data_IF_829181238231
#
_entry.id   IF_829181238231
#
_cell.length_a   1.000
_cell.length_b   1.000
_cell.length_c   1.000
_cell.angle_alpha   90.00
_cell.angle_beta   90.00
_cell.angle_gamma   90.00
#
_symmetry.space_group_name_H-M   'P 1'
#
loop_
_entity.id
_entity.type
_entity.pdbx_description
1 polymer ?
#
# COMPACT_ATOMS: atom_id res chain seq x y z
N UNK A 1 -30.28 7.01 0.94
CA UNK A 1 -28.87 7.32 0.47
C UNK A 1 -28.70 7.01 -0.88
N UNK A 2 -28.37 8.20 -1.58
CA UNK A 2 -28.95 9.01 -2.77
C UNK A 2 -28.92 7.62 -4.13
N UNK A 3 -27.68 6.72 -4.11
CA UNK A 3 -27.51 5.67 -4.96
C UNK A 3 -28.64 4.82 -5.62
N UNK A 4 -29.63 4.80 -4.26
CA UNK A 4 -31.16 4.08 -4.46
C UNK A 4 -31.88 4.09 -4.72
N UNK A 5 -32.09 6.12 -4.30
CA UNK A 5 -33.43 6.91 -4.94
C UNK A 5 -33.05 7.62 -6.07
N UNK A 6 -31.48 7.21 -6.81
CA UNK A 6 -31.28 8.11 -7.78
C UNK A 6 -30.90 7.11 -9.19
N UNK A 7 -32.06 6.31 -9.25
CA UNK A 7 -31.23 5.16 -10.35
C UNK A 7 -30.66 5.36 -12.15
N UNK A 8 -31.01 6.73 -12.38
CA UNK A 8 -30.52 7.28 -13.03
C UNK A 8 -29.08 7.69 -12.83
N UNK A 9 -28.44 7.95 -11.69
CA UNK A 9 -27.35 8.75 -11.41
C UNK A 9 -26.29 7.76 -11.64
N UNK A 10 -25.33 8.05 -12.23
CA UNK A 10 -24.25 7.03 -12.34
C UNK A 10 -22.91 7.05 -10.89
N UNK A 11 -23.10 6.45 -10.39
CA UNK A 11 -22.24 6.44 -9.12
C UNK A 11 -20.48 6.00 -9.53
N UNK A 12 -19.29 6.25 -8.82
CA UNK A 12 -18.23 5.76 -8.49
C UNK A 12 -17.57 5.72 -7.45
N UNK A 13 -17.50 4.46 -6.42
CA UNK A 13 -16.90 4.62 -5.42
C UNK A 13 -15.49 3.74 -5.44
N UNK A 14 -14.70 4.32 -4.48
CA UNK A 14 -12.97 3.91 -5.02
C UNK A 14 -13.10 3.62 -3.08
N UNK A 15 -12.58 2.09 -3.48
CA UNK A 15 -11.89 1.34 -1.94
C UNK A 15 -13.02 1.05 -1.37
N UNK A 16 -14.37 0.57 -2.08
CA UNK A 16 -15.53 0.57 -1.10
C UNK A 16 -16.50 -0.80 -2.04
N UNK A 17 -17.04 -1.55 -1.94
CA UNK A 17 -18.14 -2.16 -2.49
C UNK A 17 -20.21 -1.84 -2.05
N UNK A 18 -20.69 -1.58 -3.22
CA UNK A 18 -22.36 -1.02 -3.23
C UNK A 18 -22.68 -2.19 -4.26
N UNK A 19 -23.28 -2.79 -3.79
CA UNK A 19 -24.34 -3.86 -4.93
C UNK A 19 -25.63 -2.88 -5.53
N UNK A 20 -25.10 -2.13 -6.34
CA UNK A 20 -26.49 -1.74 -7.38
C UNK A 20 -25.50 -1.37 -9.02
N UNK A 21 -26.99 -1.56 -9.72
CA UNK A 21 -26.77 -1.53 -11.13
C UNK A 21 -26.04 0.17 -11.56
N UNK A 22 -26.05 0.75 -11.20
CA UNK A 22 -25.73 2.09 -11.04
C UNK A 22 -24.39 2.66 -10.39
N UNK A 23 -23.67 1.75 -10.03
CA UNK A 23 -22.41 1.77 -9.02
C UNK A 23 -21.44 1.07 -9.92
N UNK A 24 -19.86 1.85 -10.14
CA UNK A 24 -18.98 1.46 -10.36
C UNK A 24 -18.11 1.09 -9.14
N UNK A 25 -17.26 0.06 -8.86
CA UNK A 25 -16.58 -0.22 -7.76
C UNK A 25 -15.26 -0.55 -8.13
N UNK A 26 -14.47 1.02 -8.21
CA UNK A 26 -13.01 0.50 -8.29
C UNK A 26 -12.20 0.21 -6.78
N UNK A 27 -11.29 -1.47 -6.77
CA UNK A 27 -10.48 -1.56 -6.03
C UNK A 27 -9.18 -1.18 -6.66
N UNK A 28 -8.49 -1.72 -5.86
CA UNK A 28 -7.28 -1.77 -6.22
C UNK A 28 -6.47 -3.43 -5.28
N UNK A 29 -5.61 -3.70 -6.22
CA UNK A 29 -4.72 -5.06 -5.44
C UNK A 29 -3.61 -4.43 -4.85
N UNK A 30 -4.08 -4.21 -3.61
CA UNK A 30 -2.85 -3.77 -2.61
C UNK A 30 -1.96 -4.24 -2.05
N UNK A 31 -2.21 -5.82 -2.23
CA UNK A 31 -1.42 -7.16 -2.15
C UNK A 31 -0.30 -6.98 -2.80
N UNK A 32 -0.48 -6.68 -3.68
CA UNK A 32 0.14 -6.59 -5.12
C UNK A 32 1.44 -5.69 -4.88
N UNK A 33 1.07 -4.32 -5.38
CA UNK A 33 1.73 -3.02 -4.55
C UNK A 33 2.31 -3.29 -3.21
N UNK A 34 1.90 -3.62 -2.20
CA UNK A 34 3.02 -3.71 -1.09
C UNK A 34 3.76 -4.98 -0.51
N UNK A 35 3.78 -6.16 -1.91
CA UNK A 35 4.85 -6.99 -2.30
C UNK A 35 5.57 -6.60 -3.24
N UNK A 36 6.02 -5.33 -3.78
CA UNK A 36 6.76 -4.68 -4.24
C UNK A 36 7.48 -3.95 -3.50
N UNK A 37 7.01 -3.10 -2.83
CA UNK A 37 7.38 -2.27 -1.36
C UNK A 37 8.30 -2.99 -0.38
N UNK A 38 7.39 -4.45 -0.08
CA UNK A 38 8.37 -5.35 0.54
C UNK A 38 9.60 -6.07 0.20
N UNK A 39 10.26 -6.03 -1.04
CA UNK A 39 10.96 -6.65 -1.63
C UNK A 39 12.16 -4.86 -1.28
N UNK A 40 11.53 -3.95 -1.46
CA UNK A 40 12.25 -2.97 -1.14
C UNK A 40 12.90 -2.96 -0.13
N UNK A 41 11.90 -3.01 0.82
CA UNK A 41 12.23 -3.55 2.20
C UNK A 41 13.12 -3.96 2.92
N UNK A 42 12.84 -5.36 2.66
CA UNK A 42 14.14 -6.61 2.73
C UNK A 42 15.75 -6.03 1.95
N UNK A 43 15.51 -5.85 0.78
CA UNK A 43 16.86 -5.31 0.27
C UNK A 43 17.84 -3.71 1.16
N UNK A 44 16.92 -3.08 1.50
CA UNK A 44 17.05 -2.17 1.92
C UNK A 44 17.62 -2.43 3.91
N UNK A 45 16.91 -3.71 4.70
CA UNK A 45 17.44 -3.59 5.56
C UNK A 45 18.83 -3.93 5.93
N UNK A 46 19.19 -3.84 6.91
CA UNK A 46 20.00 -4.40 7.71
C UNK A 46 20.35 -5.12 8.76
N UNK A 47 18.91 -5.15 9.53
CA UNK A 47 18.83 -5.40 10.91
C UNK A 47 17.99 -7.30 10.49
N UNK A 48 17.76 -7.52 9.22
CA UNK A 48 17.19 -8.28 8.93
C UNK A 48 15.41 -8.53 9.38
N UNK A 49 15.20 -7.07 9.95
CA UNK A 49 14.15 -6.80 10.76
C UNK A 49 13.17 -5.62 10.67
N UNK A 50 11.86 -5.70 9.58
CA UNK A 50 11.12 -4.48 9.28
C UNK A 50 9.99 -4.57 9.90
N UNK A 51 9.46 -3.19 9.62
CA UNK A 51 8.09 -2.81 10.64
C UNK A 51 7.11 -2.47 9.51
N UNK A 52 6.07 -3.17 9.90
CA UNK A 52 4.78 -2.61 9.53
C UNK A 52 3.58 -2.17 10.66
N UNK A 53 3.06 -0.70 10.17
CA UNK A 53 2.34 -0.21 11.11
C UNK A 53 0.62 0.29 10.04
N UNK A 54 0.15 -0.80 10.75
CA UNK A 54 -1.50 -0.55 10.01
C UNK A 54 -2.38 0.61 10.39
N UNK A 55 -3.65 0.98 10.37
CA UNK A 55 -4.11 2.01 10.55
C UNK A 55 -5.14 1.30 11.13
N UNK A 56 -6.46 1.60 10.72
CA UNK A 56 -7.58 0.22 11.61
C UNK A 56 -7.66 -0.99 11.24
N UNK A 57 -7.64 -1.70 12.10
CA UNK A 57 -7.53 -3.06 11.85
C UNK A 57 -9.13 -3.93 11.42
N UNK A 58 -8.61 -3.99 10.33
CA UNK A 58 -9.94 -4.52 8.85
C UNK A 58 -9.46 -5.37 7.89
N UNK A 59 -9.79 -5.72 6.91
CA UNK A 59 -9.18 -7.30 6.17
C UNK A 59 -8.46 -6.09 4.85
N UNK A 60 -8.53 -4.81 4.97
CA UNK A 60 -7.98 -4.50 3.56
C UNK A 60 -7.20 -4.09 4.08
N UNK A 61 -6.69 -3.28 5.79
CA UNK A 61 -5.35 -3.39 5.89
C UNK A 61 -4.51 -4.56 6.21
N UNK A 62 -5.02 -5.77 6.51
CA UNK A 62 -4.75 -6.97 6.62
C UNK A 62 -3.94 -7.69 5.61
N UNK A 63 -4.79 -7.06 4.71
CA UNK A 63 -4.15 -7.13 2.46
C UNK A 63 -2.76 -6.54 2.65
N UNK A 64 -2.96 -5.13 2.95
CA UNK A 64 -1.34 -4.47 2.45
C UNK A 64 -0.34 -5.32 3.28
N UNK A 65 -0.48 -5.67 4.26
CA UNK A 65 0.00 -6.21 5.36
C UNK A 65 0.88 -7.64 4.95
N UNK A 66 -0.35 -8.27 4.63
CA UNK A 66 -0.13 -10.01 3.66
C UNK A 66 0.67 -9.42 2.63
N UNK A 67 0.58 -8.41 1.62
CA UNK A 67 1.09 -7.92 0.59
C UNK A 67 2.79 -8.22 0.83
N UNK A 68 2.60 -7.53 1.76
CA UNK A 68 4.21 -6.88 2.43
C UNK A 68 5.02 -7.53 3.15
N UNK A 69 4.57 -8.23 3.97
CA UNK A 69 4.92 -9.97 4.00
C UNK A 69 6.00 -10.41 3.14
N UNK A 70 4.40 -10.84 2.51
CA UNK A 70 5.12 -11.77 1.09
C UNK A 70 6.71 -11.30 0.32
N UNK A 71 6.25 -9.95 0.16
CA UNK A 71 7.31 -9.23 -0.47
C UNK A 71 8.86 -9.45 0.19
N UNK A 72 8.57 -9.42 1.50
CA UNK A 72 10.11 -9.59 2.28
C UNK A 72 10.71 -10.55 2.34
N UNK A 73 9.39 -12.03 2.43
CA UNK A 73 9.93 -13.43 2.18
C UNK A 73 10.27 -13.89 1.21
N UNK A 74 9.74 -13.32 -0.38
CA UNK A 74 10.16 -13.38 -1.70
C UNK A 74 11.55 -12.88 -1.41
N UNK A 75 12.14 -11.80 -0.72
CA UNK A 75 13.53 -11.45 -0.56
C UNK A 75 14.04 -12.11 -0.12
N UNK A 76 13.84 -12.42 0.98
CA UNK A 76 14.40 -12.83 2.29
C UNK A 76 13.57 -13.85 3.21
N UNK A 77 13.79 -15.12 3.17
CA UNK A 77 12.41 -16.17 3.71
C UNK A 77 12.93 -15.96 5.30
N UNK A 78 14.36 -15.66 5.90
CA UNK A 78 14.78 -15.18 6.96
C UNK A 78 14.39 -13.85 7.82
N UNK A 79 13.50 -12.90 7.37
CA UNK A 79 13.79 -12.08 7.79
C UNK A 79 12.65 -11.99 8.66
N UNK A 80 12.44 -11.20 9.43
CA UNK A 80 11.27 -10.71 10.38
C UNK A 80 10.70 -9.29 10.25
N UNK A 81 9.23 -9.49 10.29
CA UNK A 81 8.19 -8.56 9.86
C UNK A 81 7.38 -8.42 11.48
N UNK A 82 7.70 -7.03 11.99
CA UNK A 82 6.92 -6.72 13.19
C UNK A 82 6.13 -5.88 12.65
N UNK A 83 4.61 -5.99 12.79
CA UNK A 83 3.15 -5.82 12.28
C UNK A 83 2.25 -5.40 13.22
N UNK A 84 2.14 -4.32 13.64
CA UNK A 84 0.99 -3.92 14.40
C UNK A 84 0.16 -2.63 13.93
N UNK A 85 -1.34 -3.07 14.31
CA UNK A 85 -2.32 -1.64 14.19
C UNK A 85 -2.75 -0.82 14.79
N UNK A 86 -3.14 0.05 14.49
CA UNK A 86 -3.06 1.70 15.40
C UNK A 86 -4.36 1.47 15.95
N UNK A 87 -5.58 0.74 15.38
CA UNK A 87 -6.75 0.57 16.68
C UNK A 87 -7.69 0.33 16.39
N UNK A 88 -9.27 -0.09 16.19
CA UNK A 88 -10.27 -0.52 15.85
C UNK A 88 -11.18 0.20 15.25
N UNK A 89 -11.02 1.45 15.21
CA UNK A 89 -11.77 2.60 15.19
C UNK A 89 -11.55 3.15 14.19
N UNK A 90 -12.46 3.82 13.18
CA UNK A 90 -12.00 4.96 12.17
C UNK A 90 -10.59 6.38 13.40
N UNK A 91 -10.72 6.46 14.46
CA UNK A 91 -9.76 7.38 14.90
C UNK A 91 -8.31 6.46 14.87
N UNK A 92 -8.68 5.66 14.49
CA UNK A 92 -6.89 4.70 14.02
C UNK A 92 -6.06 5.54 12.60
N UNK A 93 -6.91 6.21 12.03
CA UNK A 93 -6.82 6.83 10.66
C UNK A 93 -5.89 8.48 10.62
N UNK A 94 -6.62 8.78 12.01
CA UNK A 94 -5.98 10.30 12.40
C UNK A 94 -5.09 10.43 13.79
N UNK A 95 -4.28 9.11 14.28
CA UNK A 95 -3.27 9.47 15.42
C UNK A 95 -1.83 9.34 15.26
N UNK A 96 -1.74 10.45 14.43
CA UNK A 96 0.14 10.49 14.48
C UNK A 96 0.69 10.27 15.85
N UNK A 97 0.70 10.31 16.72
CA UNK A 97 1.22 10.19 18.25
C UNK A 97 1.56 8.80 18.27
N UNK A 98 0.45 7.49 17.83
CA UNK A 98 -0.10 6.43 18.10
C UNK A 98 0.95 5.24 17.26
N UNK A 99 0.79 5.92 15.65
CA UNK A 99 1.84 5.95 14.79
C UNK A 99 3.26 5.60 15.28
N UNK A 100 3.84 6.97 16.00
CA UNK A 100 5.19 7.24 16.00
C UNK A 100 5.44 6.44 17.40
N UNK A 101 4.52 5.85 18.42
CA UNK A 101 4.59 5.56 19.41
C UNK A 101 4.91 4.04 19.21
N UNK A 102 4.16 3.18 17.84
CA UNK A 102 4.73 2.00 17.27
C UNK A 102 5.47 2.03 16.72
N UNK A 103 6.00 2.55 15.97
CA UNK A 103 7.30 2.96 15.19
C UNK A 103 8.54 3.00 16.05
N UNK A 104 8.35 3.39 16.84
CA UNK A 104 9.59 3.72 17.87
C UNK A 104 9.62 2.32 18.66
N UNK A 105 8.44 1.32 18.98
CA UNK A 105 8.45 0.06 19.31
C UNK A 105 9.07 -0.95 18.78
N UNK A 106 8.69 -0.72 17.41
CA UNK A 106 9.54 -1.86 16.21
C UNK A 106 10.76 -1.31 15.94
N UNK A 107 11.32 0.26 16.19
CA UNK A 107 12.87 0.26 15.64
C UNK A 107 13.86 -0.11 16.94
N UNK A 108 12.81 0.03 18.20
CA UNK A 108 13.41 -0.70 19.46
C UNK A 108 13.94 -2.09 19.49
N UNK A 109 12.73 -2.90 19.03
CA UNK A 109 12.68 -4.34 18.41
C UNK A 109 13.52 -4.32 17.39
N UNK A 110 14.16 -3.86 16.66
CA UNK A 110 15.30 -4.05 15.53
C UNK A 110 15.09 -3.71 14.32
N UNK A 111 13.69 -2.77 14.05
CA UNK A 111 13.25 -3.18 12.84
C UNK A 111 14.19 -1.39 12.56
N UNK A 112 14.59 -1.21 11.17
CA UNK A 112 15.03 -0.33 10.27
C UNK A 112 14.64 0.06 9.14
N UNK A 113 13.55 -0.26 8.92
CA UNK A 113 12.47 0.19 7.66
C UNK A 113 11.34 -0.12 8.13
N UNK A 114 10.13 0.85 7.93
CA UNK A 114 9.03 0.91 8.68
C UNK A 114 7.78 1.12 7.59
N UNK A 115 6.83 0.75 6.96
CA UNK A 115 5.76 0.67 6.04
C UNK A 115 4.81 0.60 6.88
N UNK A 116 4.50 2.14 6.48
CA UNK A 116 2.93 2.86 7.25
C UNK A 116 1.43 2.84 5.93
N UNK A 117 0.60 1.61 6.46
CA UNK A 117 -0.80 1.93 5.64
C UNK A 117 -2.00 2.13 6.58
N UNK A 118 -1.53 3.03 7.06
CA UNK A 118 -2.08 4.06 8.28
C UNK A 118 -2.64 5.41 8.11
N UNK A 119 -3.01 6.09 6.99
CA UNK A 119 -3.53 6.90 6.54
C UNK A 119 -2.97 8.61 7.11
N UNK A 120 -3.53 9.74 7.69
CA UNK A 120 -2.88 10.57 8.74
C UNK A 120 -2.34 9.86 9.50
N UNK A 121 -2.20 9.18 10.09
CA UNK A 121 -1.43 8.11 11.34
C UNK A 121 -0.31 8.12 11.21
N UNK A 122 0.08 7.77 9.17
CA UNK A 122 1.42 7.72 8.78
C UNK A 122 2.51 8.97 9.03
N UNK A 123 1.82 9.97 9.07
CA UNK A 123 2.72 11.08 9.23
C UNK A 123 3.59 11.03 10.80
N UNK A 124 3.07 10.61 11.52
CA UNK A 124 4.06 9.68 13.29
C UNK A 124 4.80 8.85 12.73
N UNK A 125 4.74 8.21 11.90
CA UNK A 125 5.77 6.73 11.47
C UNK A 125 6.66 7.66 11.04
N UNK A 126 6.43 8.56 9.65
CA UNK A 126 7.66 8.68 9.33
C UNK A 126 8.62 9.50 9.85
N UNK A 127 8.11 11.13 10.55
CA UNK A 127 8.59 11.63 11.86
C UNK A 127 9.38 10.52 12.57
N UNK A 128 8.96 9.70 13.13
CA UNK A 128 9.74 8.80 14.18
C UNK A 128 10.79 8.55 13.23
N UNK A 129 10.53 7.59 12.42
CA UNK A 129 11.48 7.01 11.14
C UNK A 129 12.62 8.03 11.19
N UNK A 130 12.34 9.42 10.65
CA UNK A 130 13.63 10.25 10.97
C UNK A 130 14.34 10.71 11.81
N UNK A 131 13.66 10.82 12.95
CA UNK A 131 14.16 11.09 14.35
C UNK A 131 15.13 10.22 14.76
N UNK A 132 14.70 8.35 14.61
CA UNK A 132 15.25 7.56 14.75
C UNK A 132 16.34 7.03 13.76
N UNK A 133 16.48 7.79 12.74
CA UNK A 133 17.49 7.53 11.41
C UNK A 133 17.04 6.03 10.81
N UNK A 134 16.02 5.37 11.17
CA UNK A 134 15.56 4.90 10.32
C UNK A 134 14.70 4.68 9.00
N UNK A 135 14.66 4.17 8.11
CA UNK A 135 13.67 4.17 6.53
C UNK A 135 12.38 4.06 7.01
N UNK A 136 11.46 4.51 5.92
CA UNK A 136 10.16 4.48 5.81
C UNK A 136 9.29 4.73 4.59
N UNK A 137 8.38 3.89 4.52
CA UNK A 137 7.84 3.65 3.50
C UNK A 137 6.12 4.08 3.30
N UNK A 138 5.71 4.72 2.21
CA UNK A 138 4.73 6.11 2.13
C UNK A 138 3.41 5.10 1.54
N UNK A 139 2.62 5.25 1.49
CA UNK A 139 1.10 4.77 0.97
C UNK A 139 0.01 5.49 0.27
N UNK A 140 -0.46 5.01 -0.48
CA UNK A 140 -1.74 5.99 -1.69
C UNK A 140 -1.15 6.31 -2.22
N UNK A 141 -0.43 7.72 -2.18
CA UNK A 141 0.19 8.37 -3.29
C UNK A 141 1.54 7.95 -3.13
N UNK A 142 2.34 9.12 -4.28
CA UNK A 142 3.94 9.55 -3.36
C UNK A 142 3.86 10.39 -2.76
N UNK A 143 4.10 9.81 -1.61
CA UNK A 143 4.75 10.65 -0.39
C UNK A 143 6.13 10.82 -0.28
N UNK A 144 7.46 10.10 -0.83
CA UNK A 144 8.89 10.50 -0.71
C UNK A 144 9.11 11.69 -0.20
N UNK A 145 8.54 12.87 -0.79
CA UNK A 145 8.71 14.49 -0.45
C UNK A 145 8.91 14.87 0.83
N UNK A 146 7.70 13.90 1.74
CA UNK A 146 7.68 14.09 3.17
C UNK A 146 9.06 14.36 3.84
N UNK A 147 9.96 12.82 3.80
CA UNK A 147 10.83 13.29 5.09
C UNK A 147 11.89 12.68 3.87
N UNK A 148 12.55 13.80 2.85
CA UNK A 148 13.84 13.14 1.88
C UNK A 148 14.71 12.14 2.69
N UNK A 149 15.24 11.38 2.21
CA UNK A 149 16.63 10.85 2.93
C UNK A 149 15.89 9.67 4.00
N UNK A 150 15.03 9.46 3.71
CA UNK A 150 14.42 8.85 5.03
C UNK A 150 13.30 7.67 4.18
N UNK A 151 12.73 8.96 3.44
CA UNK A 151 11.49 7.70 2.45
C UNK A 151 11.83 7.19 1.37
N UNK A 152 11.99 5.51 2.05
CA UNK A 152 12.52 4.67 1.22
C UNK A 152 11.82 4.53 -0.48
N UNK A 153 10.51 5.05 -0.44
CA UNK A 153 9.54 4.52 -1.46
C UNK A 153 8.30 4.48 -0.81
N UNK A 154 6.96 4.68 -1.68
CA UNK A 154 5.93 4.74 -1.44
C UNK A 154 5.10 3.77 -2.15
N UNK A 155 4.43 3.26 -1.82
CA UNK A 155 3.19 2.24 -2.20
C UNK A 155 1.96 3.09 -2.69
N UNK A 156 1.84 3.64 -3.87
CA UNK A 156 0.81 4.27 -4.55
C UNK A 156 0.07 3.51 -5.38
N UNK A 157 -1.26 3.87 -5.06
CA UNK A 157 -2.63 4.12 -6.02
C UNK A 157 -3.20 4.90 -6.77
N UNK A 158 -3.11 4.60 -8.01
CA UNK A 158 -3.51 5.51 -8.97
C UNK A 158 -5.18 6.15 -8.82
N UNK A 159 -5.49 6.39 -7.97
CA UNK A 159 -6.79 7.05 -7.19
C UNK A 159 -7.19 8.50 -8.01
N UNK A 160 -6.41 8.92 -8.75
CA UNK A 160 -6.84 10.05 -9.40
C UNK A 160 -6.97 10.32 -10.60
N UNK A 161 -6.04 8.84 -11.44
CA UNK A 161 -6.33 8.43 -12.79
C UNK A 161 -7.63 7.88 -12.79
N UNK A 162 -7.92 6.69 -11.83
CA UNK A 162 -8.79 5.50 -11.58
C UNK A 162 -10.26 6.81 -11.76
N UNK A 163 -10.48 7.83 -11.25
CA UNK A 163 -11.00 9.20 -10.72
C UNK A 163 -11.38 9.73 -12.59
N UNK A 164 -10.53 10.56 -12.85
CA UNK A 164 -10.46 11.01 -14.20
C UNK A 164 -11.06 9.43 -15.20
N UNK A 165 -10.42 8.72 -15.30
CA UNK A 165 -11.36 7.60 -16.16
C UNK A 165 -12.51 6.96 -16.40
N UNK A 166 -12.86 7.09 -14.78
CA UNK A 166 -14.45 6.81 -14.10
C UNK A 166 -15.23 8.25 -15.20
N UNK A 167 -14.81 9.69 -15.24
CA UNK A 167 -15.34 10.99 -15.87
C UNK A 167 -15.39 10.98 -17.48
N UNK A 168 -14.07 10.20 -17.67
CA UNK A 168 -13.83 10.10 -18.91
C UNK A 168 -15.18 9.08 -19.75
N UNK A 169 -15.36 7.90 -18.99
CA UNK A 169 -16.41 7.11 -19.76
C UNK A 169 -17.36 8.05 -19.51
N UNK A 170 -17.90 8.30 -18.46
CA UNK A 170 -19.01 8.61 -18.45
C UNK A 170 -19.13 10.26 -19.64
N UNK A 171 -18.47 10.90 -19.88
CA UNK A 171 -18.75 11.69 -20.44
C UNK A 171 -18.75 11.17 -22.45
N UNK A 172 -18.28 9.88 -22.42
CA UNK A 172 -18.14 9.27 -23.98
C UNK A 172 -19.13 8.36 -24.06
N UNK A 173 -19.59 7.97 -22.47
CA UNK A 173 -20.90 7.43 -22.49
C UNK A 173 -20.39 5.76 -22.82
N UNK A 174 -19.31 5.40 -22.64
CA UNK A 174 -18.83 4.17 -22.44
C UNK A 174 -18.99 3.62 -20.19
N UNK A 175 -19.41 4.38 -19.80
CA UNK A 175 -19.10 3.92 -18.45
C UNK A 175 -20.05 3.17 -17.89
N UNK A 176 -19.89 2.02 -17.37
CA UNK A 176 -20.44 0.54 -16.92
C UNK A 176 -20.40 0.62 -15.34
N UNK A 177 -21.51 -0.10 -14.73
CA UNK A 177 -21.27 -0.25 -13.33
C UNK A 177 -20.60 -1.86 -12.88
N UNK A 178 -20.47 -2.04 -11.61
CA UNK A 178 -19.73 -3.36 -11.70
C UNK A 178 -17.89 -3.17 -10.90
N UNK A 179 -17.45 -3.90 -11.05
CA UNK A 179 -15.88 -3.90 -10.73
C UNK A 179 -15.15 -3.66 -11.77
N UNK A 180 -14.54 -2.71 -11.09
CA UNK A 180 -13.10 -2.10 -12.02
C UNK A 180 -11.97 -2.66 -11.19
N UNK A 181 -11.03 -3.25 -11.12
CA UNK A 181 -9.96 -3.69 -10.64
C UNK A 181 -8.54 -3.26 -11.37
N UNK A 182 -7.57 -2.74 -10.28
CA UNK A 182 -6.62 -1.99 -10.57
C UNK A 182 -5.62 -2.51 -10.07
N UNK A 183 -4.46 -3.30 -10.44
CA UNK A 183 -3.66 -3.95 -10.00
C UNK A 183 -2.23 -3.68 -10.87
N UNK A 184 -0.70 -4.26 -10.30
CA UNK A 184 0.03 -3.72 -11.29
C UNK A 184 -0.06 -4.31 -12.62
N UNK A 185 -0.87 -4.73 -13.14
CA UNK A 185 -0.95 -5.09 -14.61
C UNK A 185 -1.82 -4.14 -14.77
N UNK A 186 -2.61 -3.42 -14.76
CA UNK A 186 -3.31 -1.90 -14.88
C UNK A 186 -2.38 -0.77 -14.66
N UNK A 187 -1.64 -1.02 -14.30
CA UNK A 187 -0.84 0.13 -13.64
C UNK A 187 -1.05 0.81 -12.68
N UNK A 188 -2.06 0.27 -11.94
CA UNK A 188 -2.93 0.79 -10.71
C UNK A 188 -2.28 1.54 -8.98
N UNK A 189 -1.59 0.21 -9.26
CA UNK A 189 -0.70 0.30 -7.72
C UNK A 189 0.59 -0.08 -8.15
N UNK A 190 2.02 0.13 -7.46
CA UNK A 190 3.72 -0.01 -7.72
C UNK A 190 4.02 0.18 -6.43
N UNK A 191 5.63 0.99 -6.70
CA UNK A 191 6.62 1.39 -5.60
C UNK A 191 6.66 2.96 -6.63
N UNK A 192 6.86 4.05 -6.16
CA UNK A 192 6.94 5.01 -6.19
C UNK A 192 8.71 5.51 -5.92
N UNK A 193 9.07 6.15 -7.68
CA UNK A 193 10.61 6.46 -7.97
C UNK A 193 10.81 7.59 -7.85
N UNK A 194 11.31 8.52 -7.73
CA UNK A 194 11.33 10.24 -8.09
C UNK A 194 12.76 10.85 -7.56
N UNK A 195 13.27 11.87 -7.55
CA UNK A 195 14.22 12.29 -7.21
C UNK A 195 14.59 12.39 -5.69
N UNK A 196 13.19 12.52 -4.43
CA UNK A 196 13.69 12.77 -2.87
C UNK A 196 13.93 11.25 -2.64
N UNK A 197 14.36 10.33 -3.76
CA UNK A 197 14.59 8.76 -2.89
C UNK A 197 15.67 8.23 -3.76
N UNK A 198 16.10 8.75 -4.94
CA UNK A 198 17.04 8.23 -5.37
C UNK A 198 18.19 7.82 -5.49
N UNK A 199 18.80 8.45 -4.40
CA UNK A 199 19.73 8.18 -3.29
C UNK A 199 19.35 6.85 -2.82
N UNK A 200 18.64 6.41 -1.99
CA UNK A 200 18.32 5.28 -1.38
C UNK A 200 17.69 4.06 -1.64
N UNK A 201 17.69 4.16 -3.29
CA UNK A 201 17.41 2.91 -4.33
C UNK A 201 18.59 2.41 -5.20
N UNK A 202 19.16 1.86 -4.51
CA UNK A 202 20.39 0.62 -5.76
C UNK A 202 19.69 0.13 -6.71
N UNK A 203 20.48 -0.04 -7.91
CA UNK A 203 19.88 -0.14 -9.04
C UNK A 203 19.56 -1.98 -9.05
N UNK A 204 19.84 -2.89 -8.08
CA UNK A 204 19.67 -3.84 -7.69
C UNK A 204 18.33 -3.97 -7.37
N UNK A 205 18.00 -2.96 -6.20
CA UNK A 205 16.58 -3.13 -5.63
C UNK A 205 15.45 -2.98 -6.69
N UNK A 206 15.85 -1.44 -7.74
CA UNK A 206 14.90 -1.52 -8.98
C UNK A 206 15.01 -2.73 -9.66
N UNK A 207 15.96 -3.12 -10.45
CA UNK A 207 16.09 -4.92 -10.91
C UNK A 207 15.09 -5.62 -10.30
N UNK A 208 15.38 -5.87 -9.27
CA UNK A 208 14.24 -6.77 -8.35
C UNK A 208 12.47 -6.46 -8.28
N UNK A 209 12.49 -5.23 -8.50
CA UNK A 209 11.16 -4.64 -8.45
C UNK A 209 10.41 -4.80 -9.45
N UNK A 210 11.53 -4.15 -10.42
CA UNK A 210 10.59 -4.80 -12.21
C UNK A 210 10.91 -5.96 -13.01
N UNK A 211 12.04 -7.10 -12.12
CA UNK A 211 11.81 -8.31 -12.61
C UNK A 211 10.39 -8.95 -11.31
N UNK A 212 9.75 -8.98 -10.18
CA UNK A 212 9.03 -9.16 -9.38
C UNK A 212 7.63 -8.28 -10.23
N UNK A 213 7.58 -7.24 -10.69
CA UNK A 213 6.17 -6.74 -11.32
C UNK A 213 5.93 -7.66 -12.60
N UNK A 214 7.26 -7.67 -13.54
CA UNK A 214 6.81 -8.29 -14.48
C UNK A 214 6.51 -9.43 -14.29
N UNK A 215 7.07 -10.54 -13.70
CA UNK A 215 6.43 -11.82 -13.07
C UNK A 215 5.18 -11.97 -12.23
N UNK A 216 4.35 -10.58 -11.92
CA UNK A 216 3.47 -10.65 -11.55
C UNK A 216 2.07 -10.27 -12.80
N UNK A 217 2.79 -9.81 -13.61
CA UNK A 217 1.94 -9.06 -15.09
C UNK A 217 2.01 -10.16 -15.92
N UNK A 218 2.84 -11.40 -16.09
CA UNK A 218 3.08 -12.77 -16.56
C UNK A 218 2.41 -13.71 -15.66
N UNK A 219 1.86 -13.69 -14.89
CA UNK A 219 1.37 -14.64 -13.98
C UNK A 219 2.19 -15.69 -13.10
N UNK A 220 3.26 -15.39 -13.03
CA UNK A 220 4.35 -16.67 -13.21
C UNK A 220 4.10 -16.22 -11.06
N UNK A 221 4.20 -15.22 -10.85
CA UNK A 221 4.08 -14.55 -9.13
C UNK A 221 2.74 -14.50 -9.11
N UNK A 222 2.14 -14.84 -8.30
CA UNK A 222 0.92 -15.04 -7.66
C UNK A 222 0.93 -14.25 -6.23
N UNK A 223 0.91 -12.91 -6.34
CA UNK A 223 0.53 -12.49 -4.48
C UNK A 223 -0.57 -12.81 -3.79
N UNK A 224 -0.86 -13.77 -2.66
CA UNK A 224 -1.87 -13.94 -1.88
C UNK A 224 -2.74 -12.93 -1.84
N UNK A 225 -3.82 -12.93 -2.14
CA UNK A 225 -5.01 -11.52 -1.49
C UNK A 225 -5.29 -11.78 -0.32
N UNK A 226 -5.34 -11.89 0.95
CA UNK A 226 -5.91 -11.69 2.04
C UNK A 226 -7.01 -11.92 2.24
N UNK A 227 -8.20 -10.87 1.28
CA UNK A 227 -9.80 -10.71 1.03
C UNK A 227 -10.12 -11.94 0.46
N UNK A 228 -9.42 -12.75 -0.20
CA UNK A 228 -9.85 -13.82 -0.46
C UNK A 228 -10.41 -15.03 0.51
N UNK A 229 -9.96 -15.44 1.78
CA UNK A 229 -10.04 -16.36 2.31
C UNK A 229 -9.53 -16.12 4.19
N UNK A 230 -9.01 -14.48 4.30
CA UNK A 230 -8.23 -14.30 5.72
C UNK A 230 -7.35 -14.69 6.41
N UNK A 231 -6.30 -15.53 5.13
CA UNK A 231 -4.99 -16.20 5.40
C UNK A 231 -4.10 -14.82 4.83
N UNK A 232 -2.77 -15.92 5.29
CA UNK A 232 -1.86 -15.08 5.13
C UNK A 232 -0.46 -15.55 4.93
N UNK A 233 -0.33 -17.19 3.91
CA UNK A 233 0.59 -17.98 3.79
C UNK A 233 1.86 -17.22 3.51
N UNK A 234 3.46 -17.65 3.83
CA UNK A 234 4.34 -17.01 3.57
C UNK A 234 5.33 -18.20 2.85
#
# INVERSE_FOLDING_TARGET
MCIRDSPDTQFTIIDGVVDAPNVQNVIFKEHEGSFLVGIMAAMASNSGTVGFVGGMDIPLISRFECGYKQGVAHADSSMSVLAQMTGSTPAAWGNPTKGGEITRSQVENGADVVYAAAGGTGMGVYQTAADMGVLAIGVDSNQNYIQPGTMLTSMYKKVGLAAYESFAAAVDGSWSGGFKVNGVAEDGVGAAMDEYNADLVSADMLAAVNTARAAIIAGDIVVHDYMSDNSCPL
#
